data_IF_580431620257
#
_entry.id   IF_580431620257
#
_cell.length_a   1.000
_cell.length_b   1.000
_cell.length_c   1.000
_cell.angle_alpha   90.00
_cell.angle_beta   90.00
_cell.angle_gamma   90.00
#
_symmetry.space_group_name_H-M   'P 1'
#
loop_
_entity.id
_entity.type
_entity.pdbx_description
1 polymer ?
#
# COMPACT_ATOMS: atom_id res chain seq x y z
N UNK A 1 -0.32 48.08 18.51
CA UNK A 1 1.15 47.51 19.05
C UNK A 1 1.18 46.20 18.65
N UNK A 2 2.31 45.45 17.93
CA UNK A 2 2.70 44.34 17.19
C UNK A 2 3.29 43.40 18.37
N UNK A 3 2.90 42.67 18.26
CA UNK A 3 3.65 40.93 18.98
C UNK A 3 4.98 41.04 18.57
N UNK A 4 5.64 40.57 19.51
CA UNK A 4 7.29 40.70 19.38
C UNK A 4 7.64 39.02 18.73
N UNK A 5 8.20 39.15 18.04
CA UNK A 5 8.80 37.64 17.34
C UNK A 5 9.44 36.74 18.28
N UNK A 6 9.77 36.76 19.12
CA UNK A 6 10.06 35.83 20.41
C UNK A 6 8.51 35.56 20.97
N UNK A 7 7.74 36.27 21.54
CA UNK A 7 6.28 36.11 21.30
C UNK A 7 6.04 34.73 20.24
N UNK A 8 6.09 35.22 19.09
CA UNK A 8 5.49 34.43 18.30
C UNK A 8 6.04 33.51 18.30
N UNK A 9 7.06 32.92 18.22
CA UNK A 9 8.12 31.88 18.35
C UNK A 9 7.53 31.19 19.22
N UNK A 10 7.20 31.64 19.95
CA UNK A 10 6.74 31.01 21.49
C UNK A 10 5.01 30.53 21.36
N UNK A 11 4.41 31.54 20.64
CA UNK A 11 3.31 30.97 20.19
C UNK A 11 2.97 29.54 19.52
N UNK A 12 3.87 29.91 17.85
CA UNK A 12 4.10 28.92 17.28
C UNK A 12 4.20 27.58 18.64
N UNK A 13 5.45 27.16 19.06
CA UNK A 13 5.61 25.83 19.78
C UNK A 13 4.97 25.60 21.44
N UNK A 14 3.98 26.44 21.22
CA UNK A 14 2.50 26.39 22.02
C UNK A 14 1.44 25.47 21.29
N UNK A 15 1.34 25.75 19.87
CA UNK A 15 0.69 25.36 18.66
C UNK A 15 1.04 23.91 18.52
N UNK A 16 2.15 23.74 18.19
CA UNK A 16 2.90 22.79 17.84
C UNK A 16 2.86 21.48 19.28
N UNK A 17 3.20 22.19 20.22
CA UNK A 17 2.88 20.76 21.65
C UNK A 17 1.77 20.37 22.23
N UNK A 18 0.34 21.39 21.50
CA UNK A 18 -0.92 21.24 21.63
C UNK A 18 -1.02 20.56 20.62
N UNK A 19 -0.65 20.73 19.67
CA UNK A 19 -1.57 19.34 17.91
C UNK A 19 -0.83 18.42 18.39
N UNK A 20 0.29 17.88 18.80
CA UNK A 20 1.32 16.99 19.33
C UNK A 20 0.33 16.34 20.71
N UNK A 21 -0.26 16.32 21.63
CA UNK A 21 -0.52 15.98 22.81
C UNK A 21 -2.28 15.82 21.97
N UNK A 22 -2.60 16.49 21.09
CA UNK A 22 -3.98 15.82 20.49
C UNK A 22 -4.02 14.65 19.57
N UNK A 23 -3.00 14.56 18.98
CA UNK A 23 -2.44 13.31 18.13
C UNK A 23 -2.26 12.33 19.30
N UNK A 24 -1.32 12.65 20.12
CA UNK A 24 -1.20 11.22 20.93
C UNK A 24 -2.61 11.10 21.62
N UNK A 25 -3.21 11.63 22.03
CA UNK A 25 -4.82 11.27 22.96
C UNK A 25 -5.43 10.14 21.67
N UNK A 26 -5.62 10.53 20.66
CA UNK A 26 -5.97 10.03 19.41
C UNK A 26 -5.48 9.06 19.04
N UNK A 27 -3.97 8.33 19.05
CA UNK A 27 -3.54 7.23 18.99
C UNK A 27 -3.59 6.17 20.13
N UNK A 28 -3.98 6.72 21.41
CA UNK A 28 -4.61 6.18 22.97
C UNK A 28 -3.44 6.22 23.76
N UNK A 29 -2.18 7.07 22.93
CA UNK A 29 -1.01 7.35 24.30
C UNK A 29 -1.42 8.53 25.61
N UNK A 30 -2.35 8.34 26.27
CA UNK A 30 -3.68 9.19 26.79
C UNK A 30 -2.58 9.60 28.56
N UNK A 31 -1.34 9.00 28.71
CA UNK A 31 -0.54 9.45 29.57
C UNK A 31 0.37 10.14 28.86
N UNK A 32 1.00 10.32 27.84
CA UNK A 32 1.87 11.10 27.23
C UNK A 32 0.97 12.16 26.65
N UNK A 33 0.06 12.53 26.24
CA UNK A 33 -0.73 13.61 25.84
C UNK A 33 -0.89 13.98 27.32
N UNK A 34 -1.59 13.71 28.52
CA UNK A 34 -1.78 14.39 29.34
C UNK A 34 -0.22 15.27 30.20
N UNK A 35 0.99 14.41 30.20
CA UNK A 35 2.08 15.27 30.29
C UNK A 35 2.32 16.07 29.79
N UNK A 36 1.77 16.31 28.31
CA UNK A 36 1.93 17.41 27.44
C UNK A 36 0.73 18.61 28.26
N UNK A 37 -0.30 18.20 28.28
CA UNK A 37 -1.34 19.11 28.85
C UNK A 37 -1.11 19.81 29.73
N UNK A 38 -0.26 19.00 31.19
CA UNK A 38 -0.66 19.64 32.44
C UNK A 38 0.52 19.73 33.26
N UNK A 39 2.04 19.37 32.24
CA UNK A 39 3.65 19.99 32.93
C UNK A 39 3.96 21.13 31.83
N UNK A 40 3.95 20.51 30.59
CA UNK A 40 4.88 21.32 29.37
C UNK A 40 4.06 22.64 28.94
N UNK A 41 2.55 22.55 28.76
CA UNK A 41 2.02 23.75 28.18
C UNK A 41 1.45 24.78 29.00
N UNK A 42 1.40 24.33 30.75
CA UNK A 42 1.20 25.65 31.32
C UNK A 42 2.52 26.54 31.48
N UNK A 43 3.73 26.34 31.49
CA UNK A 43 4.80 26.81 31.55
C UNK A 43 5.08 27.89 30.20
N UNK A 44 5.02 27.03 29.28
CA UNK A 44 5.08 27.39 28.04
C UNK A 44 3.89 29.07 27.54
N UNK A 45 2.13 28.40 27.92
CA UNK A 45 1.45 29.66 27.99
C UNK A 45 2.16 31.15 29.10
N UNK A 46 2.11 30.56 30.41
CA UNK A 46 2.22 31.81 31.28
C UNK A 46 4.00 32.59 30.65
N UNK A 47 4.59 31.79 30.30
CA UNK A 47 5.73 32.51 29.41
C UNK A 47 5.84 33.67 28.15
N UNK A 48 4.92 32.96 26.98
CA UNK A 48 4.08 33.74 26.22
C UNK A 48 2.81 34.91 26.73
N UNK A 49 2.07 34.58 27.75
CA UNK A 49 1.59 35.89 28.53
C UNK A 49 1.86 37.18 29.04
N UNK A 50 3.41 36.78 29.55
CA UNK A 50 4.58 37.50 30.37
C UNK A 50 5.14 38.48 28.67
N UNK A 51 5.22 38.14 27.76
CA UNK A 51 5.55 38.33 26.81
C UNK A 51 4.71 39.49 25.78
N UNK A 52 3.45 39.31 25.97
CA UNK A 52 2.23 40.50 25.23
C UNK A 52 2.38 41.82 25.91
N UNK A 53 2.31 42.65 25.03
CA UNK A 53 1.91 44.11 25.40
C UNK A 53 0.27 44.13 26.74
N UNK A 54 0.45 45.11 27.35
CA UNK A 54 -0.80 44.84 28.09
C UNK A 54 -1.94 44.99 27.48
N UNK A 55 -2.31 45.52 25.86
CA UNK A 55 -3.22 45.52 25.94
C UNK A 55 -4.09 44.59 25.16
N UNK A 56 -2.90 43.57 24.74
CA UNK A 56 -3.52 42.11 24.15
C UNK A 56 -3.39 41.00 24.94
N UNK A 57 -3.40 41.52 26.22
CA UNK A 57 -3.42 40.39 26.90
C UNK A 57 -4.70 40.43 27.54
N UNK A 58 -5.98 41.00 27.46
CA UNK A 58 -7.35 40.83 27.57
C UNK A 58 -7.80 39.60 26.73
N UNK A 59 -7.25 39.81 25.34
CA UNK A 59 -7.63 38.82 24.36
C UNK A 59 -6.71 37.72 24.66
N UNK A 60 -5.76 37.66 25.25
CA UNK A 60 -5.29 36.41 25.10
C UNK A 60 -5.95 34.75 25.34
N UNK A 61 -6.66 35.27 26.45
CA UNK A 61 -7.72 33.97 26.60
C UNK A 61 -8.56 33.45 25.80
N UNK A 62 -9.07 34.76 25.34
CA UNK A 62 -9.66 34.03 23.54
C UNK A 62 -9.02 33.19 22.30
N UNK A 63 -8.05 33.63 22.22
CA UNK A 63 -6.72 33.31 21.28
C UNK A 63 -6.03 32.16 21.79
N UNK A 64 -6.33 31.58 22.82
CA UNK A 64 -5.72 29.95 23.35
C UNK A 64 -6.65 29.49 22.71
N UNK A 65 -7.86 29.44 23.28
CA UNK A 65 -9.12 28.91 23.62
C UNK A 65 -9.37 28.92 22.18
N UNK A 66 -9.65 29.88 20.91
CA UNK A 66 -9.61 29.48 19.73
C UNK A 66 -8.51 28.93 18.95
N UNK A 67 -7.83 28.73 19.16
CA UNK A 67 -6.60 27.85 18.54
C UNK A 67 -6.45 26.61 19.50
N UNK A 68 -6.83 26.28 20.16
CA UNK A 68 -7.04 24.61 21.26
C UNK A 68 -8.38 24.08 20.63
N UNK A 69 -9.38 24.95 20.44
CA UNK A 69 -10.69 24.36 19.44
C UNK A 69 -10.38 23.90 18.19
N UNK A 70 -9.48 25.08 17.32
CA UNK A 70 -9.29 24.83 15.82
C UNK A 70 -8.15 23.42 15.54
N UNK A 71 -7.20 23.45 16.66
CA UNK A 71 -6.16 22.61 17.04
C UNK A 71 -6.97 21.31 16.91
N UNK A 72 -8.01 21.12 17.82
CA UNK A 72 -8.82 19.46 18.02
C UNK A 72 -9.16 19.11 17.02
N UNK A 73 -9.65 20.35 16.33
CA UNK A 73 -10.65 20.13 14.78
C UNK A 73 -10.14 19.67 13.83
N UNK A 74 -8.48 20.50 13.62
CA UNK A 74 -8.05 19.60 12.63
C UNK A 74 -7.58 18.19 12.49
N UNK A 75 -6.83 17.35 14.17
CA UNK A 75 -6.36 16.66 14.69
C UNK A 75 -7.06 15.46 14.02
N UNK A 76 -8.53 16.15 14.65
CA UNK A 76 -9.95 14.96 14.44
C UNK A 76 -10.21 15.12 12.97
N UNK A 77 -10.48 15.92 12.00
CA UNK A 77 -10.65 16.00 10.97
C UNK A 77 -9.79 14.87 10.56
N UNK A 78 -7.99 15.25 10.41
CA UNK A 78 -7.28 14.24 9.83
C UNK A 78 -7.38 12.51 10.35
N UNK A 79 -7.73 12.19 11.63
CA UNK A 79 -7.62 11.12 11.88
C UNK A 79 -9.12 10.27 11.25
N UNK A 80 -10.86 11.39 11.43
CA UNK A 80 -11.10 10.86 10.61
C UNK A 80 -11.30 10.91 8.97
N UNK A 81 -10.11 11.18 8.22
CA UNK A 81 -9.83 11.20 6.68
C UNK A 81 -9.01 9.84 7.13
N UNK A 82 -7.88 9.77 7.94
CA UNK A 82 -7.11 8.43 7.49
C UNK A 82 -8.01 7.29 7.77
N UNK A 83 -8.76 7.22 9.04
CA UNK A 83 -9.57 6.41 9.01
C UNK A 83 -10.56 5.71 7.61
N UNK A 84 -11.29 6.44 7.06
CA UNK A 84 -11.68 6.67 5.98
C UNK A 84 -11.32 5.97 4.66
N UNK A 85 -10.41 6.60 4.55
CA UNK A 85 -9.46 5.84 3.51
C UNK A 85 -8.31 4.80 3.60
N UNK A 86 -8.25 4.36 4.99
CA UNK A 86 -8.08 2.60 5.61
C UNK A 86 -9.24 2.14 5.39
N UNK A 87 -10.23 2.48 5.34
CA UNK A 87 -11.74 1.67 5.47
C UNK A 87 -11.90 1.25 3.63
N UNK A 88 -11.34 2.39 2.74
CA UNK A 88 -11.66 2.88 1.36
C UNK A 88 -11.06 1.73 0.76
N UNK A 89 -9.31 1.40 1.32
CA UNK A 89 -8.00 0.79 0.91
C UNK A 89 -8.77 -0.78 1.16
N UNK A 90 -9.06 -1.19 2.34
CA UNK A 90 -9.54 -2.78 2.87
C UNK A 90 -10.54 -3.26 2.06
N UNK A 91 -11.78 -2.34 1.94
CA UNK A 91 -12.73 -2.81 1.62
C UNK A 91 -12.88 -3.17 -0.01
N UNK A 92 -12.37 -1.84 -0.40
CA UNK A 92 -12.86 -1.69 -2.18
C UNK A 92 -11.27 -1.68 -3.31
N UNK A 93 -10.44 -1.07 -2.54
CA UNK A 93 -9.59 -1.07 -3.44
C UNK A 93 -8.76 -2.55 -3.42
N UNK A 94 -7.87 -2.42 -2.59
CA UNK A 94 -7.68 -3.97 -2.22
C UNK A 94 -8.05 -5.39 -3.02
N UNK A 95 -9.72 -5.91 -2.51
CA UNK A 95 -10.25 -6.33 -3.38
C UNK A 95 -10.49 -6.57 -4.53
N UNK A 96 -10.39 -5.50 -4.93
CA UNK A 96 -10.58 -5.54 -6.82
C UNK A 96 -9.10 -5.41 -7.73
N UNK A 97 -8.30 -5.09 -6.80
CA UNK A 97 -6.73 -5.51 -6.68
C UNK A 97 -6.32 -6.80 -7.14
N UNK A 98 -7.21 -6.97 -6.16
CA UNK A 98 -6.74 -9.20 -5.94
C UNK A 98 -7.48 -9.91 -7.05
N UNK A 99 -8.55 -8.94 -6.86
CA UNK A 99 -9.59 -9.81 -7.87
C UNK A 99 -9.11 -9.60 -9.56
N UNK A 100 -8.51 -8.18 -9.84
CA UNK A 100 -7.47 -8.43 -11.59
C UNK A 100 -6.39 -8.88 -11.85
N UNK A 101 -5.80 -9.08 -10.85
CA UNK A 101 -4.57 -10.36 -10.60
C UNK A 101 -4.95 -11.52 -11.13
N UNK A 102 -5.96 -11.78 -9.74
CA UNK A 102 -6.53 -13.06 -10.66
C UNK A 102 -6.99 -13.29 -11.89
N UNK A 103 -7.87 -12.57 -12.31
CA UNK A 103 -8.26 -12.67 -13.90
C UNK A 103 -7.07 -12.45 -14.37
N UNK A 104 -6.40 -11.91 -14.41
CA UNK A 104 -4.75 -12.06 -15.47
C UNK A 104 -4.03 -13.35 -15.39
N UNK A 105 -4.05 -13.86 -14.15
CA UNK A 105 -3.59 -15.03 -14.10
C UNK A 105 -4.08 -16.11 -14.82
N UNK A 106 -5.73 -16.36 -14.25
CA UNK A 106 -6.58 -17.28 -15.10
C UNK A 106 -6.61 -16.93 -16.97
N UNK A 107 -6.28 -15.66 -17.26
CA UNK A 107 -6.61 -15.86 -18.69
C UNK A 107 -5.03 -16.26 -19.00
N UNK A 108 -3.20 -16.03 -18.55
CA UNK A 108 -2.16 -16.17 -18.81
C UNK A 108 -2.06 -17.98 -18.67
N UNK A 109 -2.61 -18.10 -18.00
CA UNK A 109 -3.07 -20.04 -17.83
C UNK A 109 -3.38 -20.46 -18.98
N UNK A 110 -5.04 -20.49 -19.21
CA UNK A 110 -5.61 -20.20 -20.02
C UNK A 110 -4.92 -20.37 -21.53
N UNK A 111 -4.50 -19.44 -21.70
CA UNK A 111 -3.55 -18.96 -23.49
C UNK A 111 -2.32 -20.01 -23.25
N UNK A 112 -1.89 -19.99 -22.30
CA UNK A 112 -0.66 -20.94 -22.20
C UNK A 112 -1.15 -22.38 -22.18
N UNK A 113 -2.09 -23.08 -21.80
CA UNK A 113 -2.71 -24.01 -22.18
C UNK A 113 -3.08 -24.29 -23.25
N UNK A 114 -3.50 -23.19 -24.08
CA UNK A 114 -4.15 -23.15 -25.28
C UNK A 114 -3.23 -23.41 -26.13
N UNK A 115 -1.89 -22.91 -26.19
CA UNK A 115 -0.60 -22.94 -27.00
C UNK A 115 -0.32 -24.31 -26.89
N UNK A 116 0.50 -24.49 -25.57
CA UNK A 116 0.97 -25.91 -25.13
C UNK A 116 -0.61 -27.25 -26.09
N UNK A 117 -1.34 -27.44 -26.36
CA UNK A 117 -2.26 -27.89 -26.77
C UNK A 117 -2.33 -27.66 -28.18
N UNK A 118 -2.29 -26.31 -28.81
CA UNK A 118 -1.57 -25.95 -30.24
C UNK A 118 -0.08 -26.67 -30.87
N UNK A 119 0.73 -26.47 -29.81
CA UNK A 119 1.99 -27.12 -29.80
C UNK A 119 2.01 -28.58 -29.82
N UNK A 120 1.35 -29.48 -28.77
CA UNK A 120 1.47 -30.87 -28.91
C UNK A 120 0.35 -30.87 -30.46
N UNK A 121 -0.49 -30.26 -31.13
CA UNK A 121 -1.31 -30.75 -31.81
C UNK A 121 -0.43 -30.55 -33.10
N UNK A 122 0.35 -29.86 -33.23
CA UNK A 122 1.49 -29.69 -34.36
C UNK A 122 2.56 -30.54 -34.13
N UNK A 123 3.03 -31.02 -33.07
CA UNK A 123 4.01 -31.95 -33.12
C UNK A 123 3.34 -33.33 -33.70
N UNK A 124 2.26 -33.66 -33.43
CA UNK A 124 1.16 -34.64 -33.83
C UNK A 124 1.15 -34.66 -34.96
N UNK A 125 0.73 -33.88 -36.21
CA UNK A 125 0.32 -33.23 -37.42
C UNK A 125 1.55 -33.43 -37.90
N UNK A 126 2.61 -32.99 -37.06
CA UNK A 126 4.30 -33.01 -37.88
C UNK A 126 4.94 -34.57 -38.11
N UNK A 127 4.17 -35.11 -37.38
CA UNK A 127 4.79 -36.59 -36.97
C UNK A 127 4.41 -37.51 -37.88
N UNK A 128 3.95 -37.77 -39.03
CA UNK A 128 3.64 -38.20 -40.33
C UNK A 128 4.92 -38.76 -40.76
N UNK A 129 6.23 -38.88 -40.11
CA UNK A 129 7.03 -40.28 -40.11
C UNK A 129 6.02 -41.84 -40.24
N UNK A 130 6.56 -42.17 -41.82
CA UNK A 130 5.94 -43.08 -41.48
C UNK A 130 6.58 -44.42 -41.01
N UNK A 131 6.06 -45.29 -40.08
CA UNK A 131 6.77 -46.14 -39.61
C UNK A 131 7.46 -47.19 -40.40
N UNK A 132 8.55 -46.61 -40.95
CA UNK A 132 9.78 -48.15 -41.09
C UNK A 132 9.78 -49.09 -40.01
N UNK A 133 8.83 -50.10 -40.58
CA UNK A 133 9.35 -51.46 -38.96
C UNK A 133 10.68 -51.35 -39.62
N UNK A 134 11.66 -51.15 -38.73
CA UNK A 134 12.75 -51.96 -38.73
C UNK A 134 13.19 -52.55 -37.60
N UNK A 135 13.13 -54.02 -37.09
CA UNK A 135 13.49 -54.86 -36.11
C UNK A 135 14.87 -54.81 -35.56
N UNK A 136 14.55 -53.53 -34.51
CA UNK A 136 15.73 -53.46 -33.43
C UNK A 136 15.67 -52.33 -32.88
N UNK A 137 15.08 -52.88 -31.25
CA UNK A 137 15.14 -52.56 -30.40
C UNK A 137 15.78 -51.25 -29.55
N UNK A 138 15.52 -49.87 -29.94
CA UNK A 138 16.55 -48.96 -28.78
C UNK A 138 15.80 -49.20 -27.82
N UNK A 139 16.61 -49.49 -26.89
CA UNK A 139 15.95 -49.02 -25.21
C UNK A 139 15.40 -47.55 -25.16
N UNK A 140 14.46 -47.57 -24.46
CA UNK A 140 13.32 -46.02 -24.34
C UNK A 140 14.48 -45.43 -23.62
N UNK A 141 14.84 -43.93 -23.63
CA UNK A 141 15.19 -42.91 -22.38
C UNK A 141 13.67 -42.34 -21.48
N UNK A 142 14.15 -43.18 -20.65
CA UNK A 142 13.94 -42.54 -18.94
C UNK A 142 13.79 -41.33 -18.90
N UNK A 143 12.81 -40.12 -19.52
CA UNK A 143 12.87 -38.96 -18.87
C UNK A 143 12.08 -37.72 -19.74
N UNK A 144 11.40 -37.23 -19.15
CA UNK A 144 10.75 -35.46 -19.80
C UNK A 144 11.83 -34.49 -19.80
N UNK A 145 12.18 -33.94 -20.50
CA UNK A 145 13.58 -33.00 -20.50
C UNK A 145 12.71 -31.61 -20.92
N UNK A 146 12.50 -30.77 -19.99
CA UNK A 146 12.17 -29.70 -19.75
C UNK A 146 13.47 -28.74 -19.61
N UNK A 147 14.04 -28.35 -20.30
CA UNK A 147 14.71 -27.28 -20.54
C UNK A 147 16.28 -27.01 -19.64
N UNK A 148 15.98 -27.80 -18.96
CA UNK A 148 17.41 -28.06 -18.67
C UNK A 148 17.58 -28.75 -16.92
N UNK A 149 16.26 -29.79 -16.30
CA UNK A 149 16.40 -30.38 -15.17
C UNK A 149 15.74 -32.11 -15.85
N UNK A 150 16.42 -32.96 -15.40
CA UNK A 150 15.83 -34.15 -15.65
C UNK A 150 14.99 -34.61 -14.70
N UNK A 151 14.01 -34.60 -14.66
CA UNK A 151 12.95 -34.88 -13.88
C UNK A 151 12.25 -36.60 -14.14
N UNK A 152 12.45 -37.60 -13.06
CA UNK A 152 12.27 -39.01 -13.30
C UNK A 152 10.84 -39.17 -13.13
N UNK A 153 10.16 -40.06 -14.12
CA UNK A 153 8.67 -40.32 -13.91
C UNK A 153 8.71 -41.12 -12.68
N UNK A 154 8.20 -40.29 -11.87
CA UNK A 154 7.19 -41.19 -10.93
C UNK A 154 7.44 -40.07 -9.97
N UNK A 155 8.32 -39.25 -9.98
CA UNK A 155 8.39 -38.01 -8.93
C UNK A 155 7.32 -36.87 -8.97
N UNK A 156 6.14 -36.60 -8.59
CA UNK A 156 5.19 -35.90 -8.96
C UNK A 156 5.49 -34.38 -7.44
N UNK A 157 6.48 -34.63 -6.91
CA UNK A 157 6.86 -33.02 -6.43
C UNK A 157 7.81 -32.61 -7.16
N UNK A 158 8.51 -33.12 -7.66
CA UNK A 158 9.87 -32.55 -8.38
C UNK A 158 9.30 -32.19 -9.67
N UNK A 159 8.05 -32.78 -10.20
CA UNK A 159 7.77 -32.37 -11.53
C UNK A 159 6.93 -31.30 -11.20
N UNK A 160 6.19 -30.62 -10.17
CA UNK A 160 5.56 -29.80 -9.79
C UNK A 160 6.42 -28.41 -9.16
N UNK A 161 7.73 -28.93 -8.51
CA UNK A 161 8.32 -27.88 -8.73
C UNK A 161 8.99 -27.33 -9.70
N UNK A 162 9.45 -27.63 -10.51
CA UNK A 162 9.82 -27.70 -12.28
C UNK A 162 8.86 -26.76 -12.81
N UNK A 163 7.83 -27.00 -12.55
CA UNK A 163 6.56 -25.89 -13.67
C UNK A 163 6.36 -24.62 -12.52
N UNK A 164 6.76 -24.44 -11.54
CA UNK A 164 6.72 -23.35 -10.73
C UNK A 164 7.76 -22.56 -10.49
N UNK A 165 9.14 -23.11 -10.77
CA UNK A 165 10.31 -21.87 -10.68
C UNK A 165 10.22 -21.10 -11.54
N UNK A 166 9.84 -21.30 -13.10
CA UNK A 166 10.00 -20.89 -14.46
C UNK A 166 9.30 -19.75 -14.44
N UNK A 167 8.46 -20.16 -14.07
CA UNK A 167 6.87 -18.96 -14.01
C UNK A 167 6.32 -18.29 -13.41
N UNK A 168 7.29 -17.56 -12.09
CA UNK A 168 6.92 -17.12 -11.27
C UNK A 168 7.57 -15.45 -11.41
N UNK A 169 9.11 -15.38 -11.72
CA UNK A 169 9.69 -14.13 -11.57
C UNK A 169 9.78 -13.91 -13.38
N UNK A 170 9.60 -13.75 -14.33
CA UNK A 170 9.00 -13.38 -15.59
C UNK A 170 7.52 -12.94 -15.44
N UNK A 171 6.56 -13.54 -14.93
CA UNK A 171 5.49 -12.97 -14.98
C UNK A 171 5.37 -12.46 -13.57
N UNK A 172 6.07 -11.43 -12.57
CA UNK A 172 5.95 -10.30 -11.70
C UNK A 172 6.31 -9.60 -12.36
N UNK A 173 7.30 -9.24 -13.20
CA UNK A 173 7.65 -8.24 -13.83
C UNK A 173 6.86 -7.61 -14.95
N UNK A 174 6.07 -8.37 -15.48
CA UNK A 174 5.22 -8.04 -16.59
C UNK A 174 3.46 -7.85 -15.92
N UNK A 175 3.49 -7.78 -14.55
CA UNK A 175 2.07 -7.75 -14.16
C UNK A 175 1.70 -6.51 -13.79
N UNK A 176 2.49 -4.89 -13.70
CA UNK A 176 1.94 -3.71 -13.34
C UNK A 176 3.39 -3.19 -13.49
N UNK A 177 3.05 -1.97 -14.43
CA UNK A 177 3.87 -1.07 -14.22
C UNK A 177 3.11 -0.05 -13.44
N UNK A 178 3.87 1.14 -12.69
CA UNK A 178 3.75 1.76 -11.75
C UNK A 178 2.77 2.90 -12.49
N UNK A 179 2.83 3.10 -13.90
CA UNK A 179 1.77 3.89 -14.38
C UNK A 179 0.32 3.23 -14.42
N UNK A 180 0.09 2.09 -14.48
CA UNK A 180 -0.72 0.99 -14.76
C UNK A 180 -1.37 1.31 -12.84
N UNK A 181 -1.51 1.71 -12.29
CA UNK A 181 -1.53 1.65 -11.19
C UNK A 181 -1.90 3.09 -10.47
N UNK A 182 -1.24 4.26 -11.11
CA UNK A 182 -1.53 5.32 -11.32
C UNK A 182 -3.47 5.88 -12.05
N UNK A 183 -3.17 5.28 -12.94
CA UNK A 183 -4.48 5.41 -14.04
C UNK A 183 -5.39 4.69 -13.37
N UNK A 184 -4.86 3.44 -12.42
CA UNK A 184 -6.73 2.82 -12.06
C UNK A 184 -7.04 3.75 -10.70
N UNK A 185 -6.22 4.57 -10.13
CA UNK A 185 -6.56 5.82 -9.16
C UNK A 185 -7.33 6.59 -9.85
N UNK A 186 -6.81 7.11 -11.12
CA UNK A 186 -7.83 8.13 -11.45
C UNK A 186 -8.92 7.69 -12.58
N UNK A 187 -9.32 6.52 -12.32
CA UNK A 187 -10.60 5.75 -13.28
C UNK A 187 -11.31 5.60 -11.73
N UNK A 188 -10.86 5.50 -10.78
CA UNK A 188 -11.33 5.14 -9.86
C UNK A 188 -12.58 6.74 -8.94
N UNK A 189 -12.00 7.68 -10.00
CA UNK A 189 -13.23 8.91 -9.52
C UNK A 189 -12.71 9.56 -8.25
N UNK A 190 -11.70 10.01 -7.61
CA UNK A 190 -11.33 10.43 -6.10
C UNK A 190 -12.10 11.25 -6.39
N UNK A 191 -12.61 12.31 -7.01
CA UNK A 191 -13.07 13.57 -7.58
C UNK A 191 -14.11 13.97 -6.35
N UNK A 192 -14.05 13.53 -5.44
CA UNK A 192 -15.36 14.89 -4.46
C UNK A 192 -14.12 14.73 -3.06
N UNK A 193 -12.93 14.72 -2.20
CA UNK A 193 -11.96 14.23 -2.16
C UNK A 193 -11.65 16.14 -1.94
N UNK A 194 -11.94 16.95 -2.28
CA UNK A 194 -11.37 18.18 -2.47
C UNK A 194 -12.55 19.43 -2.46
N UNK A 195 -13.53 19.02 -2.63
CA UNK A 195 -15.04 19.90 -2.63
C UNK A 195 -15.69 19.47 -1.65
N UNK A 196 -15.10 20.19 0.00
CA UNK A 196 -16.06 20.13 1.21
C UNK A 196 -15.44 20.45 2.29
#
# INVERSE_FOLDING_TARGET
MKVTERAQERWDAIVERFRFACILHRDGKEWESRRIIKEELPPLIKQWMQMLPTGLKEDAKADLRDMFTREQSIVDQGHKLQRLFKETLVKRIIPQVEERIAAKYRSLYVTKMEQNKAKRQAELEGSWVRPTYSEEAPKAPEGFNTGNRKVRIGDVSDMIDALQEVDSEALADSILSLDDIVQGMNDANIDPILKG
#
